data_IF_495520640500
#
_entry.id   IF_495520640500
#
_cell.length_a   1.000
_cell.length_b   1.000
_cell.length_c   1.000
_cell.angle_alpha   90.00
_cell.angle_beta   90.00
_cell.angle_gamma   90.00
#
_symmetry.space_group_name_H-M   'P 1'
#
loop_
_entity.id
_entity.type
_entity.pdbx_description
1 polymer ?
#
# COMPACT_ATOMS: atom_id res chain seq x y z
N UNK A 1 7.95 -19.19 8.40
CA UNK A 1 8.21 -19.58 7.24
C UNK A 1 9.55 -20.45 7.46
N UNK A 2 10.32 -20.64 7.67
CA UNK A 2 11.49 -21.64 7.66
C UNK A 2 11.18 -22.85 7.88
N UNK A 3 10.32 -23.50 9.16
CA UNK A 3 9.63 -24.40 9.33
C UNK A 3 8.75 -25.07 8.02
N UNK A 4 7.96 -24.42 6.97
CA UNK A 4 7.63 -25.22 5.99
C UNK A 4 8.26 -24.89 4.83
N UNK A 5 9.47 -24.21 4.75
CA UNK A 5 9.96 -23.68 3.13
C UNK A 5 10.95 -24.68 3.55
N UNK A 6 12.04 -25.06 4.16
CA UNK A 6 12.38 -26.03 4.55
C UNK A 6 12.13 -27.26 4.23
N UNK A 7 11.11 -28.01 4.37
CA UNK A 7 10.12 -29.21 4.50
C UNK A 7 9.77 -29.33 2.84
N UNK A 8 10.13 -28.38 1.71
CA UNK A 8 10.12 -28.52 0.49
C UNK A 8 11.36 -28.02 -0.08
N UNK A 9 12.31 -28.40 0.50
CA UNK A 9 13.84 -28.00 -0.21
C UNK A 9 14.33 -26.96 -0.43
N UNK A 10 13.31 -25.84 -0.20
CA UNK A 10 14.34 -24.15 0.01
C UNK A 10 15.35 -24.31 0.60
N UNK A 11 16.63 -23.66 0.39
CA UNK A 11 17.90 -23.04 1.19
C UNK A 11 17.16 -22.12 2.17
N UNK A 12 18.20 -22.38 3.22
CA UNK A 12 18.40 -21.30 4.54
C UNK A 12 18.87 -19.64 3.84
N UNK A 13 19.38 -19.74 2.69
CA UNK A 13 19.56 -18.23 2.28
C UNK A 13 18.40 -18.17 1.50
N UNK A 14 17.75 -18.64 0.80
CA UNK A 14 16.50 -18.22 0.12
C UNK A 14 16.02 -17.65 0.95
N UNK A 15 14.99 -19.04 1.76
CA UNK A 15 14.31 -18.64 2.94
C UNK A 15 14.75 -17.28 4.09
N UNK A 16 15.75 -16.50 3.90
CA UNK A 16 16.03 -15.75 4.90
C UNK A 16 15.82 -13.97 3.90
N UNK A 17 16.04 -14.77 2.38
CA UNK A 17 16.10 -13.61 1.20
C UNK A 17 14.44 -12.99 1.28
N UNK A 18 13.92 -14.45 0.81
CA UNK A 18 12.25 -13.96 1.02
C UNK A 18 12.04 -13.31 2.19
N UNK A 19 12.54 -13.40 3.17
CA UNK A 19 11.60 -12.89 4.70
C UNK A 19 12.38 -11.65 4.35
N UNK A 20 13.31 -10.82 4.02
CA UNK A 20 13.45 -9.63 4.07
C UNK A 20 12.94 -9.20 3.11
N UNK A 21 12.81 -9.50 1.77
CA UNK A 21 11.91 -8.93 0.78
C UNK A 21 10.11 -8.60 1.56
N UNK A 22 10.06 -9.55 2.06
CA UNK A 22 8.47 -9.55 2.84
C UNK A 22 8.34 -8.57 3.94
N UNK A 23 9.69 -8.52 4.86
CA UNK A 23 9.60 -7.53 5.61
C UNK A 23 9.80 -6.19 5.10
N UNK A 24 10.21 -5.58 3.86
CA UNK A 24 10.39 -4.32 3.06
C UNK A 24 8.87 -4.09 3.17
N UNK A 25 7.86 -4.71 3.10
CA UNK A 25 6.22 -4.19 3.16
C UNK A 25 5.74 -3.36 4.27
N UNK A 26 6.35 -3.77 5.51
CA UNK A 26 5.97 -3.63 7.00
C UNK A 26 6.42 -2.17 6.81
N UNK A 27 5.70 -1.42 7.01
CA UNK A 27 5.98 0.18 7.07
C UNK A 27 6.97 1.06 7.74
N UNK A 28 6.82 0.09 9.17
CA UNK A 28 7.63 0.75 10.33
C UNK A 28 9.32 -0.16 10.39
N UNK A 29 9.43 -0.93 8.99
CA UNK A 29 10.75 -1.39 8.69
C UNK A 29 11.54 -0.56 8.74
N UNK A 30 12.47 -0.40 8.83
CA UNK A 30 13.49 0.05 8.88
C UNK A 30 14.78 0.37 7.51
N UNK A 31 13.45 0.07 6.49
CA UNK A 31 14.16 0.11 5.18
C UNK A 31 15.97 0.32 4.67
N UNK A 32 16.20 1.69 5.13
CA UNK A 32 17.17 2.41 4.58
C UNK A 32 18.47 2.13 6.14
N UNK A 33 17.93 1.22 6.79
CA UNK A 33 19.38 1.04 8.02
C UNK A 33 19.38 -0.54 7.59
N UNK A 34 18.74 -1.54 6.99
CA UNK A 34 18.89 -2.74 6.41
C UNK A 34 19.82 -3.00 5.43
N UNK A 35 20.80 -3.96 6.21
CA UNK A 35 22.16 -4.43 4.93
C UNK A 35 21.60 -5.66 3.95
N UNK A 36 21.17 -5.08 3.14
CA UNK A 36 20.57 -6.70 1.74
C UNK A 36 22.28 -7.34 1.68
N UNK A 37 21.89 -8.73 1.32
CA UNK A 37 22.87 -9.26 0.78
C UNK A 37 23.42 -9.01 -0.67
N UNK A 38 22.48 -8.76 -1.38
CA UNK A 38 22.74 -7.88 -2.43
C UNK A 38 22.08 -6.76 -2.99
N UNK A 39 22.27 -6.11 -4.03
CA UNK A 39 21.60 -4.82 -4.69
C UNK A 39 20.35 -5.86 -5.49
N UNK A 40 20.44 -6.73 -5.46
CA UNK A 40 19.61 -7.11 -6.34
C UNK A 40 17.62 -7.45 -5.18
N UNK A 41 18.31 -7.84 -3.72
CA UNK A 41 17.89 -8.20 -3.07
C UNK A 41 17.38 -6.80 -2.05
N UNK A 42 17.70 -5.29 -2.13
CA UNK A 42 17.23 -4.13 -2.36
C UNK A 42 16.62 -3.84 -2.98
N UNK A 43 16.93 -3.90 -4.27
CA UNK A 43 15.69 -3.76 -5.34
C UNK A 43 14.65 -4.81 -5.72
N UNK A 44 14.57 -6.13 -5.05
CA UNK A 44 13.73 -6.50 -4.52
C UNK A 44 12.38 -6.15 -3.91
N UNK A 45 13.16 -5.55 -3.00
CA UNK A 45 12.47 -5.87 -1.31
C UNK A 45 11.58 -3.69 -2.23
N UNK A 46 12.07 -2.93 -2.18
CA UNK A 46 11.81 -1.85 -2.96
C UNK A 46 10.83 -1.58 -4.11
N UNK A 47 10.68 -2.60 -4.89
CA UNK A 47 9.76 -3.18 -6.00
C UNK A 47 8.41 -3.79 -5.36
N UNK A 48 8.52 -4.66 -4.33
CA UNK A 48 7.65 -5.17 -3.66
C UNK A 48 6.80 -4.51 -2.22
N UNK A 49 7.83 -3.82 -2.01
CA UNK A 49 6.76 -2.66 -1.04
C UNK A 49 6.32 -1.77 -1.64
N UNK A 50 6.91 -0.99 -3.11
CA UNK A 50 6.09 -0.41 -3.64
C UNK A 50 4.76 -0.83 -5.16
N UNK A 51 4.98 -2.25 -4.49
CA UNK A 51 3.67 -2.48 -5.36
C UNK A 51 2.53 -2.82 -3.76
N UNK A 52 3.23 -3.33 -3.36
CA UNK A 52 2.00 -3.54 -2.05
C UNK A 52 0.97 -2.27 -1.89
N UNK A 53 2.16 -0.93 -1.56
CA UNK A 53 1.32 0.57 -1.11
C UNK A 53 0.51 1.03 -2.52
N UNK A 54 0.85 0.59 -3.71
CA UNK A 54 0.17 1.03 -5.09
C UNK A 54 -1.06 0.42 -5.64
N UNK A 55 -1.20 -1.04 -5.26
CA UNK A 55 -1.86 -1.87 -5.28
C UNK A 55 -3.08 -1.38 -4.32
N UNK A 56 -2.57 -1.36 -3.09
CA UNK A 56 -3.44 -1.51 -2.17
C UNK A 56 -4.10 0.37 -2.15
N UNK A 57 -3.62 0.97 -2.53
CA UNK A 57 -4.20 2.97 -2.47
C UNK A 57 -5.07 2.69 -3.62
N UNK A 58 -4.48 2.48 -4.87
CA UNK A 58 -5.05 2.43 -6.16
C UNK A 58 -6.13 1.39 -6.55
N UNK A 59 -6.59 1.08 -5.06
CA UNK A 59 -7.95 -0.15 -5.58
C UNK A 59 -9.28 1.03 -5.78
N UNK A 60 -10.27 0.82 -6.68
CA UNK A 60 -11.07 1.44 -7.05
C UNK A 60 -12.00 1.76 -6.15
N UNK A 61 -12.11 0.86 -5.16
CA UNK A 61 -12.67 0.58 -3.47
C UNK A 61 -11.93 1.00 -2.05
N UNK A 62 -10.37 1.72 -2.76
CA UNK A 62 -9.60 1.83 -1.20
C UNK A 62 -10.40 2.30 -0.01
N UNK A 63 -11.38 3.64 -0.30
CA UNK A 63 -11.90 4.40 0.00
C UNK A 63 -12.97 3.49 1.32
N UNK A 64 -13.70 2.57 0.37
CA UNK A 64 -14.82 1.97 0.94
C UNK A 64 -14.33 0.80 1.76
N UNK A 65 -12.96 -0.02 2.13
CA UNK A 65 -12.33 -0.93 2.43
C UNK A 65 -11.45 -0.16 3.65
N UNK A 66 -11.64 1.01 3.75
CA UNK A 66 -11.04 1.37 5.36
C UNK A 66 -11.86 0.82 6.28
N UNK A 67 -13.10 1.20 6.07
CA UNK A 67 -13.81 0.10 7.50
C UNK A 67 -13.54 -1.24 8.03
N UNK A 68 -13.15 -1.99 6.24
CA UNK A 68 -12.55 -3.32 7.19
C UNK A 68 -11.14 -3.17 7.56
N UNK A 69 -10.94 -2.49 7.16
CA UNK A 69 -9.22 -1.85 7.94
C UNK A 69 -9.20 -1.70 9.10
N UNK A 70 -9.85 -1.14 9.02
CA UNK A 70 -10.54 -0.24 11.09
C UNK A 70 -10.39 -1.71 11.43
N UNK A 71 -11.40 -2.55 11.35
CA UNK A 71 -11.76 -3.76 11.95
C UNK A 71 -11.05 -4.43 12.11
N UNK A 72 -9.86 -5.32 11.23
CA UNK A 72 -8.67 -5.88 11.11
C UNK A 72 -8.04 -4.88 12.14
N UNK A 73 -7.81 -4.05 12.23
CA UNK A 73 -6.53 -3.23 13.10
C UNK A 73 -7.20 -3.89 14.65
N UNK A 74 -8.42 -3.50 14.98
CA UNK A 74 -9.12 -3.34 16.59
C UNK A 74 -9.21 -5.25 16.57
N UNK A 75 -9.11 -5.74 15.85
CA UNK A 75 -9.13 -7.53 16.16
C UNK A 75 -7.95 -7.77 16.30
N UNK A 76 -6.78 -6.94 15.68
CA UNK A 76 -5.44 -7.38 15.97
C UNK A 76 -4.93 -6.25 17.74
N UNK A 77 -5.55 -5.90 18.02
CA UNK A 77 -5.29 -5.17 19.06
C UNK A 77 -5.05 -3.80 18.60
N UNK A 78 -4.59 -3.27 17.51
CA UNK A 78 -3.83 -2.23 17.08
C UNK A 78 -5.07 -1.27 17.82
N UNK A 79 -4.49 -0.10 18.51
CA UNK A 79 -5.32 1.14 18.80
C UNK A 79 -4.68 2.16 17.87
N UNK A 80 -4.74 2.43 16.29
CA UNK A 80 -4.42 3.20 15.44
C UNK A 80 -5.36 4.18 15.08
N UNK A 81 -6.48 4.13 15.69
CA UNK A 81 -7.94 5.32 15.35
C UNK A 81 -9.33 4.93 15.93
N UNK A 82 -9.53 6.50 16.47
CA UNK A 82 -10.64 5.70 17.39
C UNK A 82 -11.89 5.08 16.87
N UNK A 83 -11.64 5.66 15.41
CA UNK A 83 -13.25 5.58 14.52
C UNK A 83 -13.50 5.40 12.75
N UNK A 84 -13.89 4.93 12.09
CA UNK A 84 -13.89 4.49 10.87
C UNK A 84 -13.96 6.50 10.15
N UNK A 85 -14.34 7.09 10.43
CA UNK A 85 -14.15 8.73 10.24
C UNK A 85 -13.17 9.45 10.17
N UNK A 86 -12.35 8.71 11.62
CA UNK A 86 -10.86 9.17 11.47
C UNK A 86 -10.12 8.72 10.88
N UNK A 87 -10.24 7.47 10.33
CA UNK A 87 -9.21 6.68 9.66
C UNK A 87 -9.28 7.18 8.25
N UNK A 88 -10.53 7.20 7.91
CA UNK A 88 -10.93 8.16 6.13
C UNK A 88 -10.17 9.62 6.09
N UNK A 89 -10.60 10.35 7.24
CA UNK A 89 -9.82 11.78 7.66
C UNK A 89 -7.85 11.84 7.00
N UNK A 90 -7.32 10.83 7.40
CA UNK A 90 -6.11 10.36 7.70
C UNK A 90 -5.82 10.10 5.88
N UNK A 91 -6.24 9.42 5.84
CA UNK A 91 -6.23 8.64 4.17
C UNK A 91 -5.23 9.80 3.31
N UNK A 92 -5.60 10.81 3.02
CA UNK A 92 -4.67 12.25 2.13
C UNK A 92 -3.45 12.52 2.94
N UNK A 93 -3.03 12.22 4.39
CA UNK A 93 -1.88 12.16 4.83
C UNK A 93 -0.96 10.74 4.94
N UNK A 94 -1.59 10.05 4.52
CA UNK A 94 -1.09 8.26 4.56
C UNK A 94 -0.57 8.26 2.90
N UNK A 95 -1.89 9.03 2.29
CA UNK A 95 -1.15 9.21 1.05
C UNK A 95 0.32 10.30 0.69
N UNK A 96 0.40 11.34 1.41
CA UNK A 96 1.54 12.00 1.19
C UNK A 96 2.93 11.42 1.96
N UNK A 97 2.90 10.33 3.34
CA UNK A 97 3.94 9.53 4.14
C UNK A 97 4.03 8.35 2.63
N UNK A 98 3.14 8.14 2.15
CA UNK A 98 3.91 6.86 1.13
C UNK A 98 4.42 7.50 0.11
N UNK A 99 3.95 8.72 -0.87
CA UNK A 99 4.66 9.41 -1.96
C UNK A 99 6.44 9.96 -1.04
N UNK A 100 6.31 10.30 0.24
CA UNK A 100 7.69 9.88 0.97
C UNK A 100 8.33 9.15 1.08
N UNK A 101 7.88 8.06 1.63
CA UNK A 101 8.09 6.41 1.23
C UNK A 101 9.00 6.12 -0.01
N UNK A 102 8.21 6.24 -1.09
CA UNK A 102 9.04 5.84 -2.19
C UNK A 102 9.59 6.48 -2.87
N UNK A 103 9.61 7.92 -2.63
CA UNK A 103 10.85 8.71 -3.47
C UNK A 103 12.27 8.85 -2.38
N UNK A 104 12.02 8.29 -0.77
CA UNK A 104 13.18 8.81 0.26
C UNK A 104 13.77 7.37 0.54
N UNK A 105 13.03 5.99 0.60
CA UNK A 105 13.43 4.53 0.70
C UNK A 105 12.84 3.65 -0.41
N UNK A 106 12.25 3.83 -1.27
CA UNK A 106 12.07 3.07 -2.23
C UNK A 106 12.50 2.99 -3.57
N UNK A 107 13.36 4.11 -3.65
CA UNK A 107 14.18 4.58 -4.79
C UNK A 107 13.52 5.06 -6.08
N UNK A 108 12.20 5.46 -6.08
CA UNK A 108 11.26 5.77 -6.61
C UNK A 108 10.97 4.70 -7.59
N UNK A 109 10.41 3.48 -7.50
CA UNK A 109 10.78 2.88 -8.73
C UNK A 109 9.40 2.60 -8.96
N UNK A 110 8.33 3.21 -8.78
CA UNK A 110 7.21 3.67 -8.97
C UNK A 110 7.03 4.37 -10.43
N UNK A 111 7.86 5.10 -10.88
CA UNK A 111 8.34 5.55 -11.84
C UNK A 111 8.09 4.29 -13.24
N UNK A 112 8.49 3.21 -13.03
CA UNK A 112 8.45 2.24 -13.57
C UNK A 112 6.92 1.68 -13.92
N UNK A 113 6.09 2.39 -13.51
CA UNK A 113 4.45 2.35 -13.86
C UNK A 113 4.09 2.54 -14.95
N UNK A 114 4.55 4.22 -15.56
CA UNK A 114 4.38 4.74 -16.66
C UNK A 114 4.43 3.95 -18.15
N UNK A 115 5.86 3.45 -18.23
CA UNK A 115 6.06 2.39 -19.41
C UNK A 115 5.58 1.30 -19.04
N UNK A 116 5.31 0.32 -17.83
CA UNK A 116 4.83 -0.33 -17.97
C UNK A 116 3.42 -0.43 -18.80
N UNK A 117 2.56 0.28 -18.30
CA UNK A 117 1.17 1.22 -18.72
C UNK A 117 1.50 1.33 -20.32
N UNK A 118 2.18 2.17 -20.77
CA UNK A 118 2.77 1.95 -22.09
C UNK A 118 2.91 0.99 -23.02
N UNK A 119 3.43 0.23 -22.65
CA UNK A 119 4.01 -1.07 -23.33
C UNK A 119 2.83 -2.01 -23.60
N UNK A 120 2.25 -2.36 -22.28
CA UNK A 120 0.50 -3.24 -21.99
C UNK A 120 -0.19 -2.64 -22.55
N UNK A 121 -0.64 -1.08 -22.77
CA UNK A 121 -2.08 -0.96 -23.35
C UNK A 121 -1.73 0.27 -24.18
N UNK A 122 -1.06 0.48 -24.36
CA UNK A 122 -0.87 2.29 -25.41
C UNK A 122 -0.72 3.01 -24.50
N UNK A 123 -1.20 3.25 -22.79
CA UNK A 123 -1.54 4.44 -22.08
C UNK A 123 -0.43 4.52 -21.35
N UNK A 124 0.36 6.30 -21.93
CA UNK A 124 1.35 6.59 -21.72
C UNK A 124 1.02 7.34 -19.94
N UNK A 125 0.77 6.77 -19.13
CA UNK A 125 0.42 7.23 -17.86
C UNK A 125 1.00 6.26 -16.62
N UNK A 126 0.88 6.46 -15.83
CA UNK A 126 0.91 5.97 -14.48
C UNK A 126 -0.87 6.01 -13.65
N UNK A 127 -1.45 4.84 -14.19
CA UNK A 127 -2.97 4.69 -13.96
C UNK A 127 -3.04 4.58 -12.55
N UNK A 128 -2.24 4.06 -11.99
CA UNK A 128 -2.25 3.66 -10.14
C UNK A 128 -2.22 5.08 -9.87
N UNK A 129 -1.29 5.95 -10.06
CA UNK A 129 -1.23 7.48 -9.48
C UNK A 129 -2.84 7.70 -9.57
N UNK A 130 -2.89 7.69 -11.12
CA UNK A 130 -4.45 9.04 -11.60
C UNK A 130 -5.46 8.16 -10.94
N UNK A 131 -5.54 6.68 -10.61
CA UNK A 131 -6.67 6.18 -9.57
C UNK A 131 -6.75 6.68 -8.52
N UNK A 132 -5.64 6.80 -7.50
CA UNK A 132 -5.37 6.95 -6.36
C UNK A 132 -5.50 8.89 -6.11
N UNK A 133 -5.08 9.71 -7.03
CA UNK A 133 -5.50 10.82 -6.93
C UNK A 133 -7.08 11.21 -7.24
N UNK A 134 -7.83 10.75 -7.92
CA UNK A 134 -9.00 10.51 -8.41
C UNK A 134 -9.96 10.22 -6.92
N UNK A 135 -9.48 8.91 -6.44
CA UNK A 135 -9.86 8.68 -4.96
C UNK A 135 -9.78 9.57 -3.59
N UNK A 136 -8.64 10.54 -3.85
CA UNK A 136 -8.76 11.10 -2.63
C UNK A 136 -9.59 12.19 -2.70
N UNK A 137 -9.47 12.81 -4.21
CA UNK A 137 -10.02 14.08 -4.37
C UNK A 137 -11.75 13.89 -4.98
N UNK A 138 -12.04 12.79 -5.14
CA UNK A 138 -13.11 12.39 -4.24
C UNK A 138 -13.65 12.37 -2.96
N UNK A 139 -13.00 11.83 -2.48
CA UNK A 139 -12.94 11.51 -0.67
C UNK A 139 -13.49 13.21 -0.21
N UNK A 140 -12.25 13.91 -0.41
CA UNK A 140 -12.31 15.40 -0.11
C UNK A 140 -13.17 16.29 -0.18
N UNK A 141 -13.55 16.03 -1.23
CA UNK A 141 -14.83 17.13 -2.10
C UNK A 141 -16.09 16.56 -0.97
N UNK A 142 -16.00 15.14 -0.75
CA UNK A 142 -17.55 14.41 -0.02
C UNK A 142 -17.19 15.02 1.11
N UNK A 143 -16.00 14.81 2.10
CA UNK A 143 -16.25 15.37 3.71
C UNK A 143 -16.28 16.57 3.59
N UNK A 144 -16.10 17.22 3.14
CA UNK A 144 -16.68 18.91 3.01
C UNK A 144 -17.95 19.16 2.76
N UNK A 145 -18.78 18.38 1.91
CA UNK A 145 -20.30 18.23 1.91
C UNK A 145 -21.25 17.99 3.37
N UNK A 146 -20.63 16.78 3.37
CA UNK A 146 -21.51 15.70 4.75
C UNK A 146 -20.57 15.16 5.62
N UNK A 147 -20.33 15.23 6.59
CA UNK A 147 -19.29 14.78 7.28
C UNK A 147 -19.96 13.52 8.21
N UNK A 148 -21.12 14.03 8.58
CA UNK A 148 -21.95 12.57 9.26
C UNK A 148 -22.85 11.38 8.22
N UNK A 149 -22.70 11.94 6.94
CA UNK A 149 -23.56 10.68 6.27
C UNK A 149 -22.23 10.41 5.35
N UNK A 150 -20.97 10.33 5.00
CA UNK A 150 -20.26 9.95 4.57
C UNK A 150 -20.11 8.40 3.99
N UNK A 151 -20.66 7.45 4.36
CA UNK A 151 -20.97 5.96 3.88
C UNK A 151 -22.09 5.95 2.52
N UNK A 152 -23.16 6.95 2.67
CA UNK A 152 -24.14 7.37 1.52
C UNK A 152 -23.25 7.27 -0.18
N UNK A 153 -21.62 7.60 0.18
CA UNK A 153 -21.37 7.64 -1.00
C UNK A 153 -20.26 6.57 -1.57
N UNK A 154 -20.47 6.04 -0.76
CA UNK A 154 -19.94 4.22 -1.14
C UNK A 154 -20.53 3.69 -2.29
N UNK A 155 -19.89 3.20 -3.24
CA UNK A 155 -21.05 2.83 -4.46
C UNK A 155 -21.35 1.32 -4.87
N UNK A 156 -19.92 0.38 -4.01
CA UNK A 156 -19.55 -0.74 -4.66
C UNK A 156 -19.66 -1.38 -3.10
N UNK A 157 -19.46 -1.55 -2.35
CA UNK A 157 -19.58 -2.55 -0.90
C UNK A 157 -21.24 -1.77 -0.44
N UNK A 158 -21.83 -2.40 -0.51
CA UNK A 158 -23.19 -2.61 -0.04
C UNK A 158 -23.63 -3.73 1.08
N UNK A 159 -24.05 -2.92 2.47
CA UNK A 159 -24.15 -3.95 3.72
C UNK A 159 -22.81 -3.86 4.60
N UNK A 160 -22.33 -3.03 4.63
CA UNK A 160 -21.26 -2.44 6.25
C UNK A 160 -22.07 -1.89 6.80
#
# INVERSE_FOLDING_TARGET
>A
MQKHLSGVGSTADFISRCETVILCTDLDYPFNQHCFATDTDKRMGQMIAASDLLAQTADRIYIEKLPLLLQEFQKAGIKSHENELGLIKEAPQFNDFMRHRLVNELDGVDRYMRPHFKCRWGIDLNMYQVTIDRSLSHLSARLKTDNSNYRKYFRRIKGL
#
